data_IF_766567658761
#
_entry.id   IF_766567658761
#
_cell.length_a   1.000
_cell.length_b   1.000
_cell.length_c   1.000
_cell.angle_alpha   90.00
_cell.angle_beta   90.00
_cell.angle_gamma   90.00
#
_symmetry.space_group_name_H-M   'P 1'
#
loop_
_entity.id
_entity.type
_entity.pdbx_description
1 polymer ?
#
# COMPACT_ATOMS: atom_id res chain seq x y z
N UNK A 1 -2.66 2.52 8.26
CA UNK A 1 -2.46 1.86 6.55
C UNK A 1 -3.24 0.89 6.14
N UNK A 2 -2.86 -0.55 6.50
CA UNK A 2 -3.56 -1.22 6.03
C UNK A 2 -5.14 -1.51 6.77
N UNK A 3 -5.51 -0.86 7.53
CA UNK A 3 -7.18 -1.08 8.14
C UNK A 3 -7.93 -0.39 6.96
N UNK A 4 -7.21 1.12 6.54
CA UNK A 4 -8.30 1.25 5.54
C UNK A 4 -8.01 0.83 4.02
N UNK A 5 -7.34 0.30 3.88
CA UNK A 5 -7.16 -0.29 2.25
C UNK A 5 -7.78 -1.39 2.43
N UNK A 6 -8.22 -2.44 3.56
CA UNK A 6 -8.62 -3.67 3.90
C UNK A 6 -10.36 -2.95 3.94
N UNK A 7 -10.94 -1.88 4.50
CA UNK A 7 -11.96 -1.19 4.61
C UNK A 7 -12.25 -0.45 3.14
N UNK A 8 -11.60 -0.33 2.24
CA UNK A 8 -11.82 0.34 0.86
C UNK A 8 -11.49 -1.26 -0.41
N UNK A 9 -11.38 -2.39 0.49
CA UNK A 9 -11.56 -3.65 -0.70
C UNK A 9 -10.19 -4.22 -1.02
N UNK A 10 -9.28 -3.75 -0.54
CA UNK A 10 -8.02 -4.74 -0.37
C UNK A 10 -8.21 -6.19 0.08
N UNK A 11 -8.42 -7.08 -0.20
CA UNK A 11 -7.83 -8.37 0.32
C UNK A 11 -5.83 -8.56 0.14
N UNK A 12 -5.81 -8.44 1.34
CA UNK A 12 -4.02 -8.68 1.56
C UNK A 12 -4.02 -10.20 1.54
N UNK A 13 -3.14 -10.38 0.13
CA UNK A 13 -2.56 -11.81 0.26
C UNK A 13 -1.01 -11.53 0.84
N UNK A 14 -0.49 -10.12 0.71
CA UNK A 14 1.19 -10.10 0.96
C UNK A 14 1.44 -8.87 1.90
N UNK A 15 2.25 -8.57 3.21
CA UNK A 15 2.81 -8.02 3.88
C UNK A 15 3.82 -7.76 3.96
N UNK A 16 5.14 -7.08 3.63
CA UNK A 16 6.36 -6.79 4.22
C UNK A 16 6.90 -5.70 4.13
N UNK A 17 8.19 -5.61 5.31
CA UNK A 17 8.32 -3.99 5.42
C UNK A 17 9.75 -5.03 5.68
N UNK A 18 10.50 -3.59 5.57
CA UNK A 18 11.52 -3.29 5.65
C UNK A 18 11.85 -2.05 6.33
N UNK A 19 13.53 -1.96 6.30
CA UNK A 19 13.89 -0.58 6.69
C UNK A 19 15.65 -0.50 6.14
N UNK A 20 15.66 0.74 5.49
CA UNK A 20 16.97 1.01 4.64
C UNK A 20 17.19 2.48 5.66
N UNK A 21 18.66 2.75 4.64
CA UNK A 21 19.20 4.34 5.02
C UNK A 21 19.95 3.99 5.98
N UNK A 22 19.86 5.13 7.20
CA UNK A 22 21.07 4.69 8.26
C UNK A 22 20.33 4.57 9.43
N UNK A 23 20.93 4.53 10.67
CA UNK A 23 19.93 4.49 12.17
C UNK A 23 19.89 6.00 12.67
N UNK A 24 20.76 7.17 11.82
CA UNK A 24 20.73 8.20 12.17
C UNK A 24 19.69 8.38 11.26
N UNK A 25 18.60 8.17 9.97
CA UNK A 25 17.94 8.52 9.44
C UNK A 25 17.24 6.97 8.74
N UNK A 26 16.58 6.04 8.97
CA UNK A 26 16.01 5.49 8.81
C UNK A 26 14.97 5.74 7.49
N UNK A 27 14.71 4.93 6.74
CA UNK A 27 13.63 4.62 5.78
C UNK A 27 13.00 3.44 5.81
N UNK A 28 11.70 3.67 6.35
CA UNK A 28 10.84 2.36 6.09
C UNK A 28 10.05 2.05 5.07
N UNK A 29 9.95 1.35 4.60
CA UNK A 29 9.20 0.44 3.60
C UNK A 29 8.10 -0.23 3.51
N UNK A 30 7.20 -0.67 3.36
CA UNK A 30 6.30 -1.03 3.47
C UNK A 30 5.20 -1.53 1.88
N UNK A 31 5.41 -2.34 1.71
CA UNK A 31 4.85 -3.54 0.62
C UNK A 31 3.67 -3.93 0.82
N UNK A 32 2.40 -3.60 0.35
CA UNK A 32 1.21 -4.44 0.36
C UNK A 32 0.93 -5.37 -0.62
N UNK A 33 0.61 -6.32 -1.19
CA UNK A 33 0.04 -6.92 -2.35
C UNK A 33 -1.18 -7.44 -1.76
N UNK A 34 -2.23 -7.53 -2.96
CA UNK A 34 -3.64 -7.88 -2.63
C UNK A 34 -4.19 -7.95 -3.84
N UNK A 35 -6.06 -8.30 -3.85
CA UNK A 35 -6.85 -8.35 -4.39
C UNK A 35 -7.93 -6.66 -4.07
N UNK A 36 -7.87 -6.14 -5.35
CA UNK A 36 -8.42 -5.05 -5.43
C UNK A 36 -10.07 -4.94 -5.37
N UNK A 37 -11.28 -6.33 -4.59
CA UNK A 37 -12.15 -6.65 -4.27
C UNK A 37 -13.41 -5.27 -5.01
N UNK A 38 -13.36 -4.49 -5.01
CA UNK A 38 -14.15 -3.25 -4.95
C UNK A 38 -13.34 -1.97 -6.12
N UNK A 39 -12.39 -2.72 -7.23
CA UNK A 39 -11.47 -1.96 -7.99
C UNK A 39 -10.53 -0.98 -7.50
N UNK A 40 -9.77 -0.57 -8.14
CA UNK A 40 -8.70 0.28 -8.28
C UNK A 40 -9.23 1.59 -7.60
N UNK A 41 -9.96 1.85 -8.56
CA UNK A 41 -10.33 3.61 -8.24
C UNK A 41 -11.15 3.72 -6.62
N UNK A 42 -11.57 2.89 -6.04
CA UNK A 42 -11.65 2.61 -4.12
C UNK A 42 -10.52 2.99 -3.27
N UNK A 43 -9.42 2.22 -3.80
CA UNK A 43 -8.28 2.20 -2.93
C UNK A 43 -7.63 3.11 -3.52
N UNK A 44 -7.82 3.85 -4.75
CA UNK A 44 -6.87 5.31 -4.75
C UNK A 44 -7.47 6.43 -4.12
N UNK A 45 -8.97 6.33 -4.14
CA UNK A 45 -9.93 7.47 -3.13
C UNK A 45 -9.35 7.27 -1.97
N UNK A 46 -9.67 6.13 -1.16
CA UNK A 46 -8.65 5.98 0.15
C UNK A 46 -7.28 6.25 0.65
N UNK A 47 -6.46 5.91 0.05
CA UNK A 47 -5.09 6.57 -0.07
C UNK A 47 -5.28 8.42 -0.46
N UNK A 48 -5.83 8.60 -1.25
CA UNK A 48 -6.02 10.28 -0.88
C UNK A 48 -6.84 10.63 0.50
N UNK A 49 -7.33 9.91 1.25
CA UNK A 49 -7.97 10.11 2.24
C UNK A 49 -6.84 9.77 3.19
N UNK A 50 -6.01 9.48 3.26
CA UNK A 50 -5.65 8.64 4.04
C UNK A 50 -3.78 10.08 4.24
N UNK A 51 -4.20 10.91 5.90
CA UNK A 51 -3.65 11.63 5.94
C UNK A 51 -1.80 11.08 6.54
N UNK A 52 -1.18 11.03 5.93
CA UNK A 52 0.52 10.24 6.08
C UNK A 52 1.33 11.25 6.67
N UNK A 53 1.32 12.43 6.52
CA UNK A 53 2.07 13.29 6.60
C UNK A 53 3.03 13.50 5.02
N UNK A 54 3.69 14.57 5.27
CA UNK A 54 4.48 15.45 4.37
C UNK A 54 5.91 14.42 3.88
N UNK A 55 6.00 13.52 5.26
CA UNK A 55 7.31 12.45 4.86
C UNK A 55 6.88 10.85 4.61
N UNK A 56 5.70 10.86 4.20
CA UNK A 56 5.32 9.39 3.77
C UNK A 56 4.69 9.67 1.89
N UNK A 57 5.39 8.84 1.44
CA UNK A 57 5.00 8.55 -0.07
C UNK A 57 4.37 7.60 -0.43
N UNK A 58 3.29 7.76 -1.05
CA UNK A 58 2.67 6.06 -1.09
C UNK A 58 2.32 5.93 -2.70
N UNK A 59 2.69 4.40 -3.05
CA UNK A 59 2.32 4.10 -4.78
C UNK A 59 1.28 2.96 -4.59
N UNK A 60 0.53 3.11 -5.80
CA UNK A 60 -0.08 2.12 -6.09
C UNK A 60 -0.37 1.70 -7.13
N UNK A 61 0.30 0.65 -7.62
CA UNK A 61 0.08 -0.08 -9.45
C UNK A 61 -0.43 -1.15 -9.30
N UNK A 62 -1.20 -1.23 -10.36
CA UNK A 62 -1.70 -2.81 -10.72
C UNK A 62 -0.37 -3.33 -11.27
N UNK A 63 -0.73 -4.74 -10.50
CA UNK A 63 0.09 -6.29 -11.03
C UNK A 63 -0.87 -7.24 -11.92
N UNK A 64 -0.55 -7.09 -13.32
CA UNK A 64 -1.23 -7.77 -13.82
C UNK A 64 -0.12 -9.65 -13.54
N UNK A 65 -1.33 -10.21 -12.94
CA UNK A 65 -1.15 -11.99 -12.61
C UNK A 65 -1.07 -11.94 -14.00
N UNK A 66 -0.07 -12.65 -14.64
CA UNK A 66 -0.02 -13.82 -16.14
C UNK A 66 -0.73 -14.67 -15.56
N UNK A 67 -1.92 -15.37 -15.43
CA UNK A 67 -2.44 -16.67 -15.42
C UNK A 67 -2.17 -17.30 -16.49
N UNK A 68 -1.09 -18.37 -16.72
CA UNK A 68 -0.50 -19.19 -17.69
C UNK A 68 -1.48 -20.44 -18.05
#
# INVERSE_FOLDING_TARGET
MTRVLTEAGLDILNLESDVAGTNKNPLYIMNIEGVAVNGIPALNKALKTLDCGEDVEVHLSEIDILRG
#
